data_IF_615273622639
#
_entry.id   IF_615273622639
#
_cell.length_a   1.000
_cell.length_b   1.000
_cell.length_c   1.000
_cell.angle_alpha   90.00
_cell.angle_beta   90.00
_cell.angle_gamma   90.00
#
_symmetry.space_group_name_H-M   'P 1'
#
loop_
_entity.id
_entity.type
_entity.pdbx_description
1 polymer ?
#
# COMPACT_ATOMS: atom_id res chain seq x y z
N UNK A 1 -6.37 5.02 6.90
CA UNK A 1 -6.27 5.01 5.20
C UNK A 1 -6.37 6.39 4.65
N UNK A 2 -5.11 6.27 3.97
CA UNK A 2 -5.02 7.39 3.13
C UNK A 2 -5.39 7.82 1.59
N UNK A 3 -5.57 8.99 0.74
CA UNK A 3 -5.93 8.78 -0.39
C UNK A 3 -4.35 9.30 -1.02
N UNK A 4 -4.23 8.95 -2.26
CA UNK A 4 -2.86 10.03 -3.18
C UNK A 4 -3.74 9.32 -4.44
N UNK A 5 -2.89 10.53 -5.36
CA UNK A 5 -3.21 10.41 -6.68
C UNK A 5 -1.80 10.46 -7.72
N UNK A 6 -1.85 9.17 -8.20
CA UNK A 6 -0.83 8.83 -8.88
C UNK A 6 -0.07 9.56 -10.14
N UNK A 7 0.81 10.18 -11.02
CA UNK A 7 1.51 10.51 -12.01
C UNK A 7 0.12 10.79 -13.20
N UNK A 8 -0.55 9.59 -13.29
CA UNK A 8 -1.38 9.58 -14.24
C UNK A 8 -2.85 10.75 -14.07
N UNK A 9 -2.81 10.71 -12.83
CA UNK A 9 -3.85 11.72 -11.94
C UNK A 9 -5.61 10.73 -11.78
N UNK A 10 -4.55 9.03 -11.53
CA UNK A 10 -6.06 8.22 -11.30
C UNK A 10 -5.32 8.30 -9.30
N UNK A 11 -6.56 8.34 -8.59
CA UNK A 11 -6.88 8.10 -7.26
C UNK A 11 -6.57 6.89 -6.45
N UNK A 12 -5.89 6.67 -5.63
CA UNK A 12 -5.97 5.78 -4.98
C UNK A 12 -5.64 5.32 -4.00
N UNK A 13 -6.54 4.61 -2.79
CA UNK A 13 -6.58 4.17 -1.14
C UNK A 13 -5.34 3.45 -0.93
N UNK A 14 -4.49 3.92 0.24
CA UNK A 14 -3.74 2.92 0.62
C UNK A 14 -4.11 2.98 1.69
N UNK A 15 -4.29 1.90 2.03
CA UNK A 15 -4.49 0.89 3.92
C UNK A 15 -3.26 -0.21 4.24
N UNK A 16 -3.15 -0.31 5.35
CA UNK A 16 -2.72 -1.03 6.24
C UNK A 16 -3.21 -2.26 6.65
N UNK A 17 -3.15 -3.45 6.07
CA UNK A 17 -3.15 -4.94 6.29
C UNK A 17 -2.09 -5.51 6.79
N UNK A 18 -3.22 -6.30 7.86
CA UNK A 18 -1.83 -7.69 8.50
C UNK A 18 -2.44 -8.52 7.70
N UNK A 19 -0.90 -8.69 7.46
CA UNK A 19 -0.49 -10.28 6.15
C UNK A 19 -0.66 -11.54 7.21
N UNK A 20 -0.54 -12.51 6.95
CA UNK A 20 -0.42 -13.79 7.66
C UNK A 20 1.24 -13.93 7.97
N UNK A 21 1.53 -14.42 9.17
CA UNK A 21 3.22 -14.05 9.65
C UNK A 21 3.43 -13.09 10.08
N UNK A 22 2.58 -12.15 10.44
CA UNK A 22 3.29 -10.82 11.20
C UNK A 22 3.47 -10.09 10.01
N UNK A 23 3.79 -10.42 9.32
CA UNK A 23 4.09 -8.56 7.95
C UNK A 23 2.94 -7.75 8.20
N UNK A 24 3.09 -7.21 8.10
CA UNK A 24 2.03 -5.94 7.74
C UNK A 24 2.60 -5.51 5.89
N UNK A 25 1.34 -5.40 5.41
CA UNK A 25 1.39 -4.98 3.94
C UNK A 25 0.57 -3.62 3.72
N UNK A 26 1.04 -2.49 3.05
CA UNK A 26 0.59 -1.89 2.49
C UNK A 26 -0.34 -1.47 1.04
N UNK A 27 -1.24 -1.70 0.89
CA UNK A 27 -2.35 -1.82 -0.15
C UNK A 27 -2.60 -0.39 -0.36
N UNK A 28 -2.74 -0.73 -2.27
CA UNK A 28 -3.15 0.73 -2.72
C UNK A 28 -4.26 -0.47 -3.77
N UNK A 29 -5.38 0.66 -3.11
CA UNK A 29 -6.37 0.18 -4.67
C UNK A 29 -7.41 1.40 -5.22
N UNK A 30 -7.70 1.20 -6.73
CA UNK A 30 -7.96 2.58 -6.94
C UNK A 30 -9.18 3.18 -6.56
N UNK A 31 -9.15 4.06 -6.62
CA UNK A 31 -10.85 4.31 -6.37
C UNK A 31 -11.60 3.59 -7.75
N UNK A 32 -11.57 3.87 -8.65
CA UNK A 32 -11.65 3.35 -9.81
C UNK A 32 -10.98 2.10 -10.59
N UNK A 33 -11.88 1.23 -10.82
CA UNK A 33 -10.43 -0.15 -11.62
C UNK A 33 -10.74 -1.48 -10.35
N UNK A 34 -9.78 -2.21 -10.66
CA UNK A 34 -9.30 -3.73 -9.96
C UNK A 34 -7.92 -3.87 -9.83
N UNK A 35 -7.32 -2.86 -10.60
CA UNK A 35 -5.85 -2.99 -10.43
C UNK A 35 -5.16 -2.61 -8.79
N UNK A 36 -5.30 -3.86 -8.07
CA UNK A 36 -4.64 -3.55 -6.31
C UNK A 36 -3.22 -3.76 -6.55
N UNK A 37 -2.37 -2.94 -5.98
CA UNK A 37 -0.80 -3.31 -5.77
C UNK A 37 -0.73 -3.26 -3.88
N UNK A 38 0.43 -3.75 -3.67
CA UNK A 38 0.74 -4.49 -2.41
C UNK A 38 2.32 -3.75 -2.48
N UNK A 39 2.78 -3.39 -1.02
CA UNK A 39 4.36 -3.11 -0.65
C UNK A 39 4.54 -3.75 0.61
N UNK A 40 5.14 -4.16 0.87
CA UNK A 40 5.53 -5.08 2.48
C UNK A 40 6.00 -3.60 3.03
N UNK A 41 5.76 -3.54 4.23
CA UNK A 41 6.44 -2.18 4.93
C UNK A 41 7.87 -2.86 5.86
N UNK A 42 8.67 -2.58 6.11
CA UNK A 42 9.44 -2.44 7.13
C UNK A 42 8.99 -2.56 8.25
N UNK A 43 8.38 -3.10 8.90
CA UNK A 43 7.87 -3.03 9.99
C UNK A 43 7.66 -4.46 10.64
N UNK A 44 8.24 -4.79 12.02
CA UNK A 44 7.72 -5.69 12.96
C UNK A 44 6.06 -5.88 13.66
N UNK A 45 5.41 -4.40 13.80
CA UNK A 45 4.42 -4.24 14.08
C UNK A 45 3.28 -3.31 13.32
N UNK A 46 2.01 -3.33 13.75
CA UNK A 46 1.01 -3.05 13.08
C UNK A 46 1.09 -1.39 13.42
N UNK A 47 1.37 -1.23 14.94
CA UNK A 47 1.39 0.52 15.36
C UNK A 47 2.62 0.88 14.91
N UNK A 48 3.91 0.37 14.27
CA UNK A 48 4.74 1.03 14.11
C UNK A 48 4.54 1.69 12.67
N UNK A 49 4.13 0.36 11.92
CA UNK A 49 3.69 0.29 10.30
C UNK A 49 2.81 1.50 10.20
N UNK A 50 1.46 1.73 10.98
CA UNK A 50 0.78 3.04 11.13
C UNK A 50 1.88 4.35 11.60
N UNK A 51 2.67 3.99 12.83
CA UNK A 51 3.52 5.04 13.05
C UNK A 51 3.90 5.80 11.23
N UNK A 52 4.84 4.83 10.62
CA UNK A 52 5.47 5.03 9.74
C UNK A 52 4.31 5.52 8.71
N UNK A 53 2.84 4.88 8.32
CA UNK A 53 2.49 5.22 7.46
C UNK A 53 1.77 6.88 7.49
N UNK A 54 1.43 7.23 8.19
CA UNK A 54 0.85 8.13 8.91
C UNK A 54 2.06 9.57 9.26
N UNK A 55 3.32 9.58 9.12
CA UNK A 55 4.22 10.11 8.76
C UNK A 55 4.76 10.37 7.28
N UNK A 56 4.60 9.64 6.54
CA UNK A 56 4.69 9.67 5.31
C UNK A 56 4.09 10.73 4.48
N UNK A 57 4.93 11.51 3.23
CA UNK A 57 4.68 12.51 2.84
C UNK A 57 3.65 11.90 1.67
N UNK A 58 2.55 13.03 0.86
CA UNK A 58 2.38 12.29 -0.77
C UNK A 58 3.54 12.18 -1.80
N UNK A 59 4.16 12.53 -1.63
CA UNK A 59 5.60 12.36 -2.63
C UNK A 59 5.84 10.89 -1.97
N UNK A 60 6.47 10.81 -0.73
CA UNK A 60 6.99 9.72 0.01
C UNK A 60 5.87 8.51 -0.84
N UNK A 61 4.77 8.54 -0.37
CA UNK A 61 3.38 7.79 -0.41
C UNK A 61 3.39 7.13 -1.92
N UNK A 62 3.58 8.39 -2.90
CA UNK A 62 3.32 8.01 -4.76
C UNK A 62 5.08 7.33 -4.72
N UNK A 63 6.23 7.38 -4.47
CA UNK A 63 7.10 6.59 -4.49
C UNK A 63 7.03 5.28 -3.98
N UNK A 64 6.58 4.90 -3.11
CA UNK A 64 6.40 3.42 -2.78
C UNK A 64 4.75 2.97 -3.50
N UNK A 65 4.11 3.69 -3.80
CA UNK A 65 3.07 3.12 -4.53
C UNK A 65 3.93 2.90 -6.26
N UNK A 66 4.87 3.24 -6.47
CA UNK A 66 5.36 3.27 -7.86
C UNK A 66 6.42 1.82 -7.71
N UNK A 67 6.81 1.59 -6.34
CA UNK A 67 7.50 0.72 -6.36
C UNK A 67 6.56 -0.71 -5.33
N UNK A 68 5.54 -0.47 -5.10
CA UNK A 68 4.58 -1.48 -5.05
C UNK A 68 4.57 -2.52 -6.32
N UNK A 69 3.91 -3.48 -5.87
CA UNK A 69 4.08 -4.57 -6.40
C UNK A 69 2.48 -5.48 -6.79
N UNK A 70 2.32 -5.60 -8.73
CA UNK A 70 0.57 -5.92 -8.41
C UNK A 70 0.19 -6.93 -7.32
N UNK A 71 -0.92 -6.68 -7.14
CA UNK A 71 -1.69 -8.04 -5.96
C UNK A 71 -2.03 -9.20 -6.92
N UNK A 72 -1.38 -10.01 -6.61
CA UNK A 72 -2.37 -11.45 -7.09
C UNK A 72 -2.70 -12.08 -6.59
N UNK A 73 -3.90 -12.08 -6.17
CA UNK A 73 -4.26 -13.16 -5.50
C UNK A 73 -4.75 -14.53 -5.70
N UNK A 74 -4.48 -14.73 -7.46
CA UNK A 74 -4.21 -16.22 -7.92
C UNK A 74 -2.42 -16.95 -8.08
N UNK A 75 -1.84 -16.36 -7.55
CA UNK A 75 -0.67 -17.04 -7.18
C UNK A 75 -0.42 -17.70 -6.94
N UNK A 76 -1.30 -18.35 -6.09
CA UNK A 76 -1.15 -19.48 -5.51
C UNK A 76 -1.69 -20.58 -6.24
N UNK A 77 -0.98 -21.12 -7.02
CA UNK A 77 -1.32 -22.27 -7.74
C UNK A 77 -0.87 -23.75 -7.52
#
# INVERSE_FOLDING_TARGET
MRTLSDPQGNVWQAALLDASYGSITLLFSPLRGNDIRQYEMPADTMAEAEAQFAGLSDTELTALWATARPWNPGAWG
#
